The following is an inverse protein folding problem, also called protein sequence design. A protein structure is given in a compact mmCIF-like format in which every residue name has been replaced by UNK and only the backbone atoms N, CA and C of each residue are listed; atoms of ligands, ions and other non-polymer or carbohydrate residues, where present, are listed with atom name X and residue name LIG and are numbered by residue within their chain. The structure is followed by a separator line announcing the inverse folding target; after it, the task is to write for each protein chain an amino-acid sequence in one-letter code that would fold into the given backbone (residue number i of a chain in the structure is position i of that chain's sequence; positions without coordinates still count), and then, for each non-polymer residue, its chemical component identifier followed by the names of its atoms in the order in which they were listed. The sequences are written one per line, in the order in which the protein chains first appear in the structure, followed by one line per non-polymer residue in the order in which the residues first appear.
data_IF_167990745485
#
_entry.id   IF_167990745485
#
_cell.length_a   1.000
_cell.length_b   1.000
_cell.length_c   1.000
_cell.angle_alpha   90.00
_cell.angle_beta   90.00
_cell.angle_gamma   90.00
#
_symmetry.space_group_name_H-M   'P 1'
#
loop_
_entity.id
_entity.type
_entity.pdbx_description
1 polymer ?
#
# COMPACT_ATOMS: atom_id res chain seq x y z
N UNK A 1 -4.95 -1.40 -19.34
CA UNK A 1 -3.82 -1.55 -19.93
C UNK A 1 -2.57 -2.33 -18.85
N UNK A 2 -2.15 -3.23 -18.83
CA UNK A 2 -1.00 -3.80 -18.07
C UNK A 2 0.33 -3.59 -18.23
N UNK A 3 1.25 -3.17 -17.23
CA UNK A 3 2.70 -2.98 -17.26
C UNK A 3 3.28 -4.01 -18.19
N UNK A 4 4.38 -4.18 -19.06
CA UNK A 4 4.79 -4.91 -20.05
C UNK A 4 3.93 -5.17 -21.23
N UNK A 5 2.61 -4.53 -21.30
CA UNK A 5 2.03 -5.07 -22.50
C UNK A 5 2.26 -4.25 -24.03
N UNK A 6 2.64 -5.17 -24.97
CA UNK A 6 2.81 -5.26 -26.01
C UNK A 6 1.97 -4.77 -27.30
N UNK A 7 2.19 -3.91 -27.95
CA UNK A 7 0.61 -3.08 -28.98
C UNK A 7 1.73 -2.71 -30.16
N UNK A 8 1.63 -4.09 -31.24
CA UNK A 8 2.36 -4.24 -32.18
C UNK A 8 1.51 -3.47 -33.57
N UNK A 9 2.24 -2.50 -33.98
CA UNK A 9 1.96 -1.25 -35.22
C UNK A 9 2.39 -1.89 -36.20
N UNK A 10 1.01 -2.30 -36.97
CA UNK A 10 1.53 -3.04 -38.76
C UNK A 10 2.12 -2.34 -39.46
N UNK A 11 3.37 -2.37 -40.06
CA UNK A 11 3.82 -1.30 -41.40
C UNK A 11 3.73 -0.25 -40.94
N UNK A 12 3.98 0.54 -39.89
CA UNK A 12 4.52 1.48 -39.20
C UNK A 12 6.19 2.00 -38.60
N UNK A 13 6.88 1.16 -39.09
CA UNK A 13 8.41 0.81 -39.07
C UNK A 13 8.88 1.71 -40.32
N UNK A 14 10.48 2.09 -40.62
CA UNK A 14 10.79 2.10 -41.02
C UNK A 14 10.76 1.97 -42.90
N UNK A 15 10.33 2.45 -43.70
CA UNK A 15 10.51 2.30 -44.65
C UNK A 15 11.24 2.47 -46.18
N UNK A 16 12.06 1.97 -47.06
CA UNK A 16 12.76 1.81 -47.55
C UNK A 16 12.23 1.36 -49.63
N UNK A 17 12.49 2.19 -50.30
CA UNK A 17 11.99 1.99 -51.78
C UNK A 17 12.30 0.53 -52.15
N UNK A 18 11.24 -0.20 -52.82
CA UNK A 18 10.82 -1.53 -52.82
C UNK A 18 10.96 -2.61 -51.91
N UNK A 19 10.64 -2.17 -50.22
CA UNK A 19 10.88 -2.81 -49.34
C UNK A 19 8.91 -2.61 -48.62
N UNK A 20 8.22 -3.70 -47.88
CA UNK A 20 7.52 -3.42 -47.19
C UNK A 20 7.88 -2.53 -45.73
N UNK A 21 7.12 -1.87 -45.47
CA UNK A 21 7.24 -1.41 -44.17
C UNK A 21 7.37 -2.41 -43.01
N UNK A 22 8.67 -2.49 -41.99
CA UNK A 22 8.56 -3.20 -40.52
C UNK A 22 7.19 -2.78 -40.00
N UNK A 23 7.46 -3.56 -38.91
CA UNK A 23 6.61 -3.09 -37.55
C UNK A 23 7.03 -2.79 -36.17
N UNK A 24 6.07 -1.90 -35.47
CA UNK A 24 6.50 -0.86 -34.22
C UNK A 24 5.92 -1.41 -33.30
N UNK A 25 6.71 -2.18 -32.37
CA UNK A 25 6.38 -2.24 -30.99
C UNK A 25 6.34 -1.44 -30.11
N UNK A 26 5.24 -1.44 -29.83
CA UNK A 26 5.34 -0.25 -28.66
C UNK A 26 4.90 -1.26 -27.17
N UNK A 27 6.11 -1.24 -26.33
CA UNK A 27 5.93 -1.64 -25.02
C UNK A 27 5.37 -0.72 -23.87
N UNK A 28 4.68 -0.52 -23.29
CA UNK A 28 4.03 -0.31 -22.24
C UNK A 28 4.71 -0.44 -21.02
N UNK A 29 5.24 0.24 -20.21
CA UNK A 29 5.66 0.57 -18.78
C UNK A 29 5.47 1.30 -18.09
N UNK A 30 4.67 0.66 -17.27
CA UNK A 30 4.98 1.69 -16.10
C UNK A 30 5.93 2.24 -15.46
N UNK A 31 5.80 3.79 -15.60
CA UNK A 31 6.70 4.45 -14.94
C UNK A 31 7.69 3.67 -13.37
N UNK A 32 8.48 3.98 -13.37
CA UNK A 32 9.30 3.28 -12.24
C UNK A 32 9.62 4.37 -11.06
N UNK A 33 9.33 5.63 -11.57
CA UNK A 33 9.26 6.66 -10.24
C UNK A 33 7.45 6.27 -9.82
N UNK A 34 7.52 6.24 -8.20
CA UNK A 34 6.10 6.30 -7.48
C UNK A 34 5.71 7.15 -7.63
N UNK A 35 4.28 7.28 -7.57
CA UNK A 35 3.49 8.29 -7.92
C UNK A 35 3.14 8.42 -6.06
N UNK A 36 3.18 9.93 -5.53
CA UNK A 36 3.02 10.09 -4.11
C UNK A 36 2.40 9.82 -3.41
N UNK A 37 1.00 9.22 -3.66
CA UNK A 37 -0.03 8.80 -2.68
C UNK A 37 -0.66 7.57 -3.75
N UNK A 38 -0.14 7.21 -4.71
CA UNK A 38 -0.83 5.77 -5.15
C UNK A 38 0.15 4.52 -5.34
N UNK A 39 -0.35 3.63 -5.26
CA UNK A 39 1.14 2.40 -5.64
C UNK A 39 -0.40 1.68 -6.40
N UNK A 40 -0.16 1.47 -7.96
CA UNK A 40 -0.61 0.34 -8.18
C UNK A 40 -0.45 -0.89 -8.52
N UNK A 41 -1.49 -1.64 -8.46
CA UNK A 41 -1.46 -3.23 -8.46
C UNK A 41 -2.17 -4.09 -9.44
N UNK A 42 -2.15 -3.92 -10.60
CA UNK A 42 -2.62 -4.77 -11.70
C UNK A 42 -3.82 -3.80 -11.93
N UNK A 43 -5.12 -3.74 -11.66
CA UNK A 43 -5.82 -3.22 -12.30
C UNK A 43 -6.72 -2.08 -10.46
N UNK A 44 -6.17 -2.68 -9.47
CA UNK A 44 -6.06 -1.87 -7.92
C UNK A 44 -5.20 -0.71 -7.72
N UNK A 45 -5.33 -0.42 -7.05
CA UNK A 45 -4.55 0.87 -6.38
C UNK A 45 -5.09 0.95 -4.72
N UNK A 46 -3.53 0.76 -4.36
CA UNK A 46 -3.04 1.29 -2.83
C UNK A 46 -2.96 2.61 -2.57
N UNK A 47 -3.51 3.31 -1.82
CA UNK A 47 -2.62 4.23 -0.80
C UNK A 47 -2.63 4.85 0.17
N UNK A 48 -2.08 5.32 1.14
CA UNK A 48 -1.83 5.51 2.21
C UNK A 48 -2.41 6.99 3.08
N UNK A 49 -3.32 6.62 3.71
CA UNK A 49 -4.03 7.23 4.61
C UNK A 49 -3.90 8.09 6.14
N UNK A 50 -2.82 9.14 6.15
CA UNK A 50 -2.88 9.13 8.01
C UNK A 50 -4.06 9.81 8.26
N UNK A 51 -4.51 9.08 9.30
CA UNK A 51 -5.55 9.83 10.67
C UNK A 51 -4.82 9.80 12.15
N UNK A 52 -5.61 10.88 12.39
CA UNK A 52 -4.88 10.70 13.57
C UNK A 52 -5.77 10.03 14.91
N UNK A 53 -5.35 10.13 16.13
CA UNK A 53 -5.59 8.83 17.39
C UNK A 53 -6.97 9.39 17.71
N UNK A 54 -7.24 10.67 17.58
CA UNK A 54 -8.77 11.24 17.90
C UNK A 54 -9.57 10.46 16.95
N UNK A 55 -9.52 10.76 15.63
CA UNK A 55 -10.56 10.15 14.25
C UNK A 55 -10.48 8.79 14.45
N UNK A 56 -9.42 8.54 14.76
CA UNK A 56 -9.01 6.66 14.99
C UNK A 56 -10.26 5.68 15.45
N UNK A 57 -10.25 6.75 16.84
CA UNK A 57 -11.20 6.34 18.07
C UNK A 57 -12.43 6.71 18.07
N UNK A 58 -12.61 8.14 17.55
CA UNK A 58 -14.17 8.79 17.63
C UNK A 58 -15.18 8.35 16.40
N UNK A 59 -14.40 8.04 15.36
CA UNK A 59 -14.63 8.20 13.85
C UNK A 59 -14.61 9.43 13.16
N UNK A 60 -15.14 9.65 11.44
CA UNK A 60 -14.79 10.82 10.89
C UNK A 60 -15.08 10.74 9.71
N UNK A 61 -15.75 11.68 9.27
CA UNK A 61 -16.53 11.73 8.08
C UNK A 61 -15.66 13.03 7.21
N UNK A 62 -14.76 12.66 5.74
CA UNK A 62 -14.18 13.99 5.34
C UNK A 62 -13.71 13.45 4.01
N UNK A 63 -13.07 14.09 2.56
CA UNK A 63 -12.59 13.84 2.09
C UNK A 63 -10.76 13.41 2.09
N UNK A 64 -10.76 12.43 2.05
CA UNK A 64 -9.24 11.36 2.50
C UNK A 64 -8.43 12.35 1.80
N UNK A 65 -8.49 11.61 0.21
CA UNK A 65 -7.52 11.99 -0.98
C UNK A 65 -8.15 12.59 -2.10
N UNK A 66 -7.63 13.25 -2.61
CA UNK A 66 -7.75 13.49 -4.76
C UNK A 66 -7.56 12.24 -4.80
N UNK A 67 -8.60 11.78 -6.04
CA UNK A 67 -8.27 10.52 -7.17
C UNK A 67 -7.19 10.94 -8.13
N UNK A 68 -6.81 10.24 -9.28
CA UNK A 68 -6.13 10.56 -10.51
C UNK A 68 -7.42 11.35 -11.24
N UNK A 69 -8.14 11.36 -11.01
CA UNK A 69 -9.38 12.39 -11.82
C UNK A 69 -9.75 13.44 -11.82
N UNK A 70 -9.10 13.77 -9.97
CA UNK A 70 -9.02 15.26 -9.58
C UNK A 70 -10.38 15.36 -8.31
N UNK A 71 -10.81 13.89 -8.55
CA UNK A 71 -12.60 14.09 -7.54
C UNK A 71 -11.89 14.29 -6.23
N UNK A 72 -12.51 14.59 -5.38
CA UNK A 72 -12.29 14.03 -3.87
C UNK A 72 -12.93 12.63 -3.60
N UNK A 73 -11.78 11.38 -3.09
CA UNK A 73 -12.49 10.01 -2.32
C UNK A 73 -13.02 10.39 -1.04
N UNK A 74 -14.55 10.59 -0.95
CA UNK A 74 -14.88 10.77 0.46
C UNK A 74 -15.20 9.87 1.37
N UNK A 75 -14.60 9.05 2.73
CA UNK A 75 -14.60 7.97 3.28
C UNK A 75 -15.19 8.69 4.52
N UNK A 76 -16.00 8.05 5.61
CA UNK A 76 -16.38 7.53 6.78
C UNK A 76 -16.42 6.31 7.50
N UNK A 77 -16.27 6.64 8.76
CA UNK A 77 -16.03 5.71 10.16
C UNK A 77 -17.05 6.31 10.50
N UNK A 78 -18.18 5.35 11.06
CA UNK A 78 -19.06 6.01 12.14
C UNK A 78 -18.72 5.97 13.31
N UNK A 79 -19.11 6.90 14.42
CA UNK A 79 -18.75 7.06 16.07
C UNK A 79 -18.76 5.44 16.45
N UNK A 80 -17.39 5.46 16.99
CA UNK A 80 -17.44 4.24 17.93
C UNK A 80 -17.18 2.92 16.91
N UNK A 81 -16.98 2.91 15.84
CA UNK A 81 -15.75 2.19 15.06
C UNK A 81 -14.31 2.37 15.18
N UNK A 82 -13.60 1.90 15.82
CA UNK A 82 -12.27 2.00 15.94
C UNK A 82 -11.33 1.55 14.80
N UNK A 83 -10.53 2.22 13.92
CA UNK A 83 -9.61 2.03 13.25
C UNK A 83 -8.28 1.76 13.54
N UNK A 84 -7.61 0.39 13.36
CA UNK A 84 -6.64 0.09 14.09
C UNK A 84 -5.51 0.10 13.01
N UNK A 85 -4.06 0.93 13.44
CA UNK A 85 -2.79 0.90 12.53
C UNK A 85 -2.85 0.00 11.59
N UNK A 86 -3.06 0.29 9.98
CA UNK A 86 -2.39 -1.21 9.08
C UNK A 86 -3.77 -1.40 8.86
N UNK A 87 -5.00 -1.07 9.64
CA UNK A 87 -6.56 -1.25 8.58
C UNK A 87 -6.39 -1.01 7.31
N UNK A 88 -7.18 -1.86 6.38
CA UNK A 88 -7.10 -1.67 5.09
C UNK A 88 -8.81 -1.40 4.58
N UNK A 89 -9.10 -0.58 3.88
CA UNK A 89 -10.66 -0.59 3.72
C UNK A 89 -10.86 0.10 2.08
N UNK A 90 -11.49 -0.73 1.50
CA UNK A 90 -11.81 -1.19 0.00
C UNK A 90 -13.11 -0.04 -0.14
N UNK A 91 -12.79 0.97 -0.91
CA UNK A 91 -13.69 1.64 -1.97
C UNK A 91 -14.16 1.17 -3.50
N UNK A 92 -14.64 0.56 -3.47
CA UNK A 92 -15.21 -0.44 -5.08
C UNK A 92 -15.13 0.59 -6.20
N UNK A 93 -14.68 0.24 -7.16
CA UNK A 93 -14.88 0.85 -8.58
C UNK A 93 -14.15 1.89 -8.20
N UNK A 94 -12.72 2.22 -7.40
CA UNK A 94 -12.18 3.67 -7.82
C UNK A 94 -10.64 3.32 -7.86
N UNK A 95 -10.47 1.72 -8.26
CA UNK A 95 -9.15 1.63 -9.21
C UNK A 95 -8.95 1.92 -10.57
N UNK A 96 -8.35 1.44 -11.21
CA UNK A 96 -8.07 1.41 -12.61
C UNK A 96 -8.53 0.84 -13.25
N UNK A 97 -9.09 1.24 -14.53
CA UNK A 97 -9.77 1.15 -16.04
C UNK A 97 -9.60 0.17 -16.33
N UNK A 98 -10.12 -1.17 -16.42
CA UNK A 98 -9.98 -2.92 -16.94
C UNK A 98 -10.06 -2.20 -18.38
N UNK A 99 -8.78 -3.31 -18.96
CA UNK A 99 -8.82 -2.86 -20.52
C UNK A 99 -9.70 -4.27 -20.99
N UNK A 100 -10.98 -3.98 -21.16
CA UNK A 100 -11.79 -5.16 -21.69
C UNK A 100 -12.57 -4.80 -22.68
N UNK A 101 -12.78 -5.17 -23.94
CA UNK A 101 -13.86 -4.38 -24.85
C UNK A 101 -15.29 -4.10 -24.56
N UNK A 102 -15.81 -2.90 -24.34
CA UNK A 102 -17.08 -2.11 -24.38
C UNK A 102 -17.59 -1.84 -22.80
N UNK A 103 -16.84 -2.14 -21.64
CA UNK A 103 -16.75 -2.11 -20.35
C UNK A 103 -16.11 -1.63 -19.89
N UNK A 104 -17.27 -0.03 -18.83
CA UNK A 104 -16.98 0.80 -18.14
C UNK A 104 -16.24 0.33 -16.62
N UNK A 105 -15.61 -1.10 -16.24
CA UNK A 105 -15.19 -1.62 -15.16
C UNK A 105 -13.46 -1.32 -14.76
N UNK A 106 -13.90 -0.98 -13.32
CA UNK A 106 -12.77 0.09 -12.67
C UNK A 106 -12.29 -1.37 -11.90
N UNK A 107 -11.08 -1.72 -11.77
CA UNK A 107 -10.55 -2.25 -10.34
C UNK A 107 -10.57 -1.37 -9.14
N UNK A 108 -10.74 -1.52 -7.71
CA UNK A 108 -10.93 -1.16 -6.28
C UNK A 108 -9.70 -0.29 -5.95
N UNK A 109 -10.01 0.54 -5.05
CA UNK A 109 -9.08 1.52 -3.99
C UNK A 109 -9.42 1.05 -2.73
N UNK A 110 -8.02 0.58 -2.78
CA UNK A 110 -7.49 0.12 -1.23
C UNK A 110 -7.00 1.55 -0.06
N UNK A 111 -7.34 1.92 0.84
CA UNK A 111 -7.07 2.24 1.58
C UNK A 111 -6.23 2.36 2.78
N UNK A 112 -5.38 2.47 3.11
CA UNK A 112 -4.22 1.81 3.99
C UNK A 112 -4.13 2.51 5.01
N UNK A 113 -4.78 2.73 6.60
CA UNK A 113 -4.54 3.69 7.45
C UNK A 113 -3.31 3.34 8.24
N UNK A 114 -2.73 4.76 7.98
CA UNK A 114 -1.72 5.14 9.17
C UNK A 114 -2.23 6.08 10.70
N UNK A 115 -2.28 5.47 11.48
CA UNK A 115 -2.75 6.25 12.61
C UNK A 115 -1.19 7.25 13.11
N UNK A 116 -1.77 8.53 13.52
CA UNK A 116 -0.50 9.37 14.20
C UNK A 116 -0.96 9.46 15.38
N UNK A 117 -0.04 9.06 16.27
CA UNK A 117 0.02 9.43 17.16
C UNK A 117 0.28 10.62 17.94
N UNK A 118 0.05 11.10 19.03
CA UNK A 118 0.31 12.64 19.55
C UNK A 118 2.07 12.31 20.46
N UNK A 119 2.56 13.34 20.44
CA UNK A 119 3.92 13.82 20.95
C UNK A 119 3.82 13.53 22.30
N UNK A 120 5.08 12.92 23.24
CA UNK A 120 5.30 12.73 24.10
C UNK A 120 4.74 13.85 24.96
N UNK A 121 3.82 13.26 26.60
CA UNK A 121 3.19 14.28 27.22
C UNK A 121 2.56 15.29 26.87
N UNK A 122 1.65 15.29 25.67
CA UNK A 122 0.69 16.00 25.47
C UNK A 122 -0.40 16.24 26.14
N UNK A 123 -0.37 15.47 26.69
CA UNK A 123 -2.05 15.00 28.16
C UNK A 123 -1.29 15.65 29.51
N UNK A 124 -1.54 16.94 30.42
CA UNK A 124 -1.23 16.91 31.80
C UNK A 124 -1.42 15.83 33.00
N UNK A 125 -0.95 15.48 33.25
CA UNK A 125 -0.96 14.31 34.65
C UNK A 125 -2.82 14.03 35.20
N UNK A 126 -3.02 15.37 35.33
CA UNK A 126 -4.79 15.20 35.71
C UNK A 126 -5.55 14.54 35.12
N UNK A 127 -5.72 14.78 33.71
CA UNK A 127 -6.37 14.18 32.39
C UNK A 127 -5.88 13.08 32.05
N UNK A 128 -4.07 12.33 32.39
CA UNK A 128 -3.93 10.92 32.40
C UNK A 128 -5.14 9.65 33.17
N UNK A 129 -6.12 10.23 34.27
CA UNK A 129 -6.51 9.64 35.26
C UNK A 129 -7.94 9.28 34.89
N UNK A 130 -8.36 10.57 34.19
CA UNK A 130 -9.83 10.33 32.93
C UNK A 130 -9.96 8.76 31.81
N UNK A 131 -8.38 10.10 30.95
CA UNK A 131 -8.47 8.79 29.97
C UNK A 131 -7.95 7.39 30.15
N UNK A 132 -7.77 7.08 31.53
CA UNK A 132 -7.23 5.75 32.00
C UNK A 132 -8.72 4.91 32.36
N UNK A 133 -9.55 5.73 32.51
CA UNK A 133 -11.16 5.22 33.29
C UNK A 133 -11.67 4.76 31.96
N UNK A 134 -11.55 5.60 30.50
CA UNK A 134 -12.41 5.87 29.31
C UNK A 134 -11.77 4.43 28.48
N UNK A 135 -10.26 4.03 28.74
CA UNK A 135 -9.89 3.10 27.24
C UNK A 135 -9.84 1.99 28.61
N UNK A 136 -9.50 0.83 27.53
CA UNK A 136 -9.82 -0.94 27.94
C UNK A 136 -8.23 -0.94 29.31
N UNK A 137 -8.91 -1.24 30.30
CA UNK A 137 -7.85 -1.57 30.95
C UNK A 137 -6.61 -2.42 31.15
N UNK A 138 -5.71 -1.98 31.57
CA UNK A 138 -4.20 -2.37 31.12
C UNK A 138 -4.25 -3.61 31.69
N UNK A 139 -4.15 -4.84 30.20
CA UNK A 139 -3.69 -6.27 30.79
C UNK A 139 -2.88 -6.32 31.80
N UNK A 140 -2.97 -6.86 32.46
CA UNK A 140 -2.42 -7.32 34.23
C UNK A 140 -1.01 -8.27 33.88
N UNK A 141 -0.16 -7.64 33.59
CA UNK A 141 0.91 -8.85 32.63
C UNK A 141 1.12 -9.53 33.49
N UNK A 142 0.97 -10.63 33.65
CA UNK A 142 1.13 -12.41 33.93
C UNK A 142 2.68 -12.26 34.82
N UNK A 143 2.24 -12.20 36.13
CA UNK A 143 3.09 -12.24 37.45
C UNK A 143 3.83 -13.64 36.98
N UNK A 144 4.67 -13.59 36.40
CA UNK A 144 5.67 -14.92 36.52
C UNK A 144 6.39 -14.87 38.14
N UNK A 145 5.63 -15.94 39.02
CA UNK A 145 6.25 -15.97 40.27
C UNK A 145 7.89 -16.89 40.20
N UNK A 146 8.35 -15.88 40.62
CA UNK A 146 10.10 -16.33 40.84
C UNK A 146 9.80 -16.44 42.23
N UNK A 147 9.38 -17.44 43.06
CA UNK A 147 9.26 -18.36 43.91
C UNK A 147 11.08 -17.86 44.48
N UNK A 148 11.61 -17.02 44.92
CA UNK A 148 12.27 -17.11 45.49
C UNK A 148 12.55 -17.74 47.32
N UNK A 149 13.01 -19.24 47.04
CA UNK A 149 13.35 -20.13 47.68
C UNK A 149 14.60 -19.97 47.66
N UNK A 150 15.15 -18.79 48.93
CA UNK A 150 16.34 -19.25 49.55
C UNK A 150 16.99 -20.10 50.34
N UNK A 151 17.62 -20.45 50.06
CA UNK A 151 18.58 -21.31 50.97
C UNK A 151 20.16 -20.59 50.86
N UNK A 152 20.53 -20.86 52.54
CA UNK A 152 21.54 -19.37 52.49
C UNK A 152 22.95 -20.45 52.61
N UNK A 153 24.41 -19.64 52.33
CA UNK A 153 25.71 -19.69 51.74
C UNK A 153 26.30 -21.07 52.95
N UNK A 154 27.22 -21.26 52.66
CA UNK A 154 29.13 -21.20 52.21
C UNK A 154 29.80 -22.27 51.87
N UNK A 155 31.18 -22.12 51.71
CA UNK A 155 32.22 -21.53 51.36
C UNK A 155 33.17 -22.06 50.30
N UNK A 156 34.08 -21.08 49.63
CA UNK A 156 35.54 -21.48 49.24
C UNK A 156 36.72 -22.84 49.07
N UNK A 157 36.76 -23.21 47.79
CA UNK A 157 38.18 -24.02 47.45
C UNK A 157 39.26 -24.52 47.95
N UNK A 158 40.29 -25.30 47.79
CA UNK A 158 41.20 -25.10 46.77
C UNK A 158 41.40 -26.23 45.46
N UNK A 159 42.84 -25.78 44.73
CA UNK A 159 43.06 -26.01 43.68
C UNK A 159 44.03 -27.46 44.23
N UNK A 160 44.31 -28.42 42.83
CA UNK A 160 45.12 -29.40 42.83
C UNK A 160 45.29 -29.88 40.84
N UNK A 161 45.97 -29.77 40.25
CA UNK A 161 47.43 -30.32 39.81
C UNK A 161 47.15 -31.19 38.57
N UNK A 162 47.35 -31.19 37.48
CA UNK A 162 47.80 -32.06 36.38
C UNK A 162 48.13 -33.21 35.79
N UNK A 163 47.80 -33.57 34.69
CA UNK A 163 48.58 -34.46 33.82
C UNK A 163 48.06 -35.07 32.70
N UNK A 164 49.20 -34.55 31.89
CA UNK A 164 49.09 -35.31 30.15
C UNK A 164 48.66 -36.24 30.06
N UNK A 165 48.36 -36.31 28.50
CA UNK A 165 49.05 -36.89 27.10
C UNK A 165 48.00 -36.90 26.09
N UNK A 166 48.74 -36.18 24.60
CA UNK A 166 48.99 -36.17 23.50
C UNK A 166 47.86 -37.88 22.60
N UNK A 167 47.68 -37.34 21.81
CA UNK A 167 48.75 -37.25 20.13
C UNK A 167 47.70 -37.39 19.25
N UNK A 168 47.64 -36.24 17.94
CA UNK A 168 47.67 -36.45 16.95
C UNK A 168 46.80 -37.24 16.15
N UNK A 169 46.03 -36.95 15.18
CA UNK A 169 46.26 -36.28 13.84
C UNK A 169 45.26 -36.05 12.60
N UNK A 170 44.72 -35.30 12.04
CA UNK A 170 45.42 -34.73 10.79
C UNK A 170 44.80 -35.17 9.60
N UNK A 171 44.07 -34.35 8.72
CA UNK A 171 43.58 -34.14 7.21
C UNK A 171 42.40 -35.13 7.17
N UNK A 172 41.36 -34.46 6.28
CA UNK A 172 41.38 -33.79 5.06
C UNK A 172 39.94 -33.62 4.58
N UNK A 173 39.72 -32.72 3.23
CA UNK A 173 39.45 -32.40 2.04
C UNK A 173 38.01 -32.77 2.11
N UNK A 174 37.27 -32.13 1.90
CA UNK A 174 35.92 -32.35 0.60
C UNK A 174 36.40 -31.97 -0.09
N UNK A 175 35.29 -31.95 -1.76
CA UNK A 175 34.11 -32.21 -2.31
C UNK A 175 33.98 -33.48 -2.95
N UNK A 176 32.76 -33.86 -3.39
CA UNK A 176 32.13 -34.03 -4.81
C UNK A 176 30.96 -34.29 -4.98
N UNK A 177 30.37 -34.12 -5.86
CA UNK A 177 28.87 -34.05 -6.30
C UNK A 177 28.56 -34.74 -7.29
N UNK A 178 27.19 -35.35 -8.18
CA UNK A 178 26.42 -36.43 -8.02
C UNK A 178 26.72 -37.86 -9.23
N UNK A 179 25.34 -38.19 -8.98
CA UNK A 179 24.85 -39.08 -10.56
C UNK A 179 23.44 -38.25 -11.01
N UNK A 180 23.44 -38.58 -11.73
CA UNK A 180 22.61 -38.38 -12.56
C UNK A 180 21.68 -39.70 -13.37
N UNK A 181 20.13 -39.92 -13.53
CA UNK A 181 19.41 -40.62 -14.68
C UNK A 181 19.11 -41.78 -14.40
N UNK A 182 18.02 -41.84 -15.12
CA UNK A 182 17.19 -42.42 -15.46
C UNK A 182 15.61 -43.24 -14.88
N UNK A 183 14.69 -43.57 -16.15
CA UNK A 183 13.35 -43.53 -15.65
C UNK A 183 12.53 -44.68 -14.79
N UNK A 184 11.51 -44.55 -14.73
CA UNK A 184 10.18 -45.12 -14.57
C UNK A 184 9.12 -45.02 -15.24
N UNK A 185 8.69 -45.78 -16.13
CA UNK A 185 7.86 -45.86 -16.79
C UNK A 185 6.88 -46.96 -16.05
N UNK A 186 5.20 -46.56 -15.68
CA UNK A 186 4.48 -47.95 -15.62
C UNK A 186 3.17 -47.54 -15.31
N UNK A 187 1.67 -47.68 -16.10
CA UNK A 187 0.14 -48.10 -15.24
C UNK A 187 -0.61 -46.20 -15.65
N UNK A 188 -1.16 -46.16 -16.56
CA UNK A 188 -2.21 -46.71 -16.37
C UNK A 188 -3.72 -47.05 -15.63
N UNK A 189 -4.87 -46.04 -15.75
CA UNK A 189 -6.05 -45.83 -15.02
C UNK A 189 -6.75 -44.93 -15.55
N UNK A 190 -7.45 -46.17 -16.13
CA UNK A 190 -8.61 -45.05 -17.19
C UNK A 190 -10.09 -45.43 -16.15
N UNK A 191 -10.44 -44.48 -15.92
CA UNK A 191 -11.95 -44.49 -14.54
C UNK A 191 -13.12 -43.76 -15.73
N UNK A 192 -13.81 -44.67 -15.91
CA UNK A 192 -15.21 -44.07 -16.42
C UNK A 192 -15.97 -43.55 -15.49
N UNK A 193 -17.17 -42.82 -15.49
CA UNK A 193 -18.46 -42.33 -14.88
C UNK A 193 -18.91 -41.72 -13.84
N UNK A 194 -19.57 -40.59 -14.54
CA UNK A 194 -20.84 -40.40 -13.68
C UNK A 194 -21.25 -39.45 -13.76
N UNK A 195 -22.46 -38.91 -14.78
CA UNK A 195 -23.90 -38.14 -14.76
C UNK A 195 -24.54 -37.63 -13.59
N UNK A 196 -25.06 -36.85 -13.90
CA UNK A 196 -26.17 -36.30 -13.29
C UNK A 196 -25.93 -34.44 -13.13
N UNK A 197 -26.73 -33.40 -13.87
CA UNK A 197 -28.66 -33.83 -13.88
C UNK A 197 -29.06 -33.11 -12.97
N UNK A 198 -30.11 -32.42 -13.42
CA UNK A 198 -30.89 -31.54 -11.97
C UNK A 198 -30.60 -30.11 -12.01
N UNK A 199 -30.94 -28.92 -12.23
CA UNK A 199 -32.65 -28.79 -11.48
C UNK A 199 -32.47 -28.06 -10.57
N UNK A 200 -32.79 -26.24 -10.54
CA UNK A 200 -33.48 -25.78 -10.99
C UNK A 200 -34.29 -25.38 -9.78
N UNK A 201 -33.62 -24.81 -8.93
CA UNK A 201 -34.87 -23.38 -7.67
C UNK A 201 -33.84 -22.45 -7.41
N UNK A 202 -34.57 -21.02 -8.28
CA UNK A 202 -34.08 -19.96 -7.93
C UNK A 202 -35.51 -19.23 -6.53
N UNK A 203 -35.10 -18.70 -5.68
CA UNK A 203 -35.61 -18.44 -4.48
C UNK A 203 -35.91 -16.21 -4.96
N UNK A 204 -37.23 -16.40 -5.29
CA UNK A 204 -38.06 -15.51 -4.84
C UNK A 204 -37.63 -14.00 -4.78
N UNK A 205 -38.07 -12.81 -5.38
CA UNK A 205 -38.19 -11.39 -5.25
C UNK A 205 -38.49 -11.03 -3.64
N UNK A 206 -37.72 -10.47 -2.63
CA UNK A 206 -37.88 -9.40 -1.42
C UNK A 206 -38.11 -7.87 -2.42
N UNK A 207 -38.91 -7.86 -2.54
CA UNK A 207 -40.14 -6.25 -2.94
C UNK A 207 -40.05 -5.91 -2.08
N UNK A 208 -39.07 -4.95 -1.98
CA UNK A 208 -38.72 -3.97 -0.53
C UNK A 208 -39.17 -2.31 -1.25
N UNK A 209 -40.53 -2.30 -1.04
CA UNK A 209 -41.55 -0.51 -1.44
C UNK A 209 -40.26 0.40 -0.67
N UNK A 210 -39.37 1.22 -1.90
CA UNK A 210 -38.77 2.65 -1.76
C UNK A 210 -40.06 3.81 -1.78
N UNK A 211 -40.36 4.40 -0.59
CA UNK A 211 -41.37 5.10 -0.87
C UNK A 211 -40.12 6.78 -1.48
N UNK A 212 -41.08 7.35 -2.48
CA UNK A 212 -40.17 8.77 -2.80
C UNK A 212 -40.43 9.87 -1.90
N UNK A 213 -39.35 10.37 -1.64
CA UNK A 213 -39.02 11.38 -0.66
C UNK A 213 -39.19 12.58 -0.88
N UNK A 214 -40.08 13.29 -0.92
CA UNK A 214 -40.45 14.50 -1.36
C UNK A 214 -39.45 16.36 -1.29
N UNK A 215 -38.68 16.53 -2.83
CA UNK A 215 -38.28 17.16 -2.76
C UNK A 215 -38.83 18.98 -3.16
N UNK A 216 -39.43 19.71 -1.85
CA UNK A 216 -39.82 20.58 -1.54
C UNK A 216 -38.85 21.63 -2.33
N UNK A 217 -39.31 22.41 -3.27
CA UNK A 217 -38.98 23.54 -3.06
C UNK A 217 -38.30 24.90 -2.19
N UNK A 218 -37.40 25.54 -2.61
CA UNK A 218 -37.18 27.39 -2.19
C UNK A 218 -35.63 27.51 -2.34
N UNK A 219 -35.14 28.50 -2.52
CA UNK A 219 -35.73 29.77 -3.71
C UNK A 219 -34.54 30.82 -3.97
N UNK A 220 -34.51 30.83 -4.80
CA UNK A 220 -33.15 32.24 -5.00
C UNK A 220 -32.77 33.39 -4.66
N UNK A 221 -31.99 33.71 -4.60
CA UNK A 221 -31.09 35.46 -4.30
C UNK A 221 -29.90 35.17 -4.72
N UNK A 222 -29.71 35.48 -6.08
CA UNK A 222 -29.02 37.16 -6.44
C UNK A 222 -27.96 37.85 -5.67
N UNK A 223 -26.62 38.07 -6.01
CA UNK A 223 -25.59 39.03 -5.78
C UNK A 223 -24.30 38.63 -6.49
N UNK A 224 -24.26 38.82 -8.19
CA UNK A 224 -23.57 39.69 -8.44
C UNK A 224 -21.91 39.81 -7.98
N UNK A 225 -21.21 39.93 -9.77
CA UNK A 225 -20.34 40.60 -9.71
C UNK A 225 -18.72 40.81 -8.98
N UNK A 226 -17.86 40.25 -9.30
CA UNK A 226 -16.11 41.20 -9.62
C UNK A 226 -15.75 40.26 -10.31
N UNK A 227 -15.24 39.96 -11.33
CA UNK A 227 -14.30 41.17 -11.65
C UNK A 227 -13.20 40.17 -11.78
N UNK A 228 -12.08 39.62 -12.53
CA UNK A 228 -10.99 39.04 -12.95
C UNK A 228 -9.84 40.02 -12.78
N UNK A 229 -8.75 40.01 -12.42
CA UNK A 229 -7.85 40.80 -13.46
C UNK A 229 -6.36 40.45 -12.68
N UNK A 230 -5.61 39.88 -14.04
CA UNK A 230 -4.60 39.53 -13.95
C UNK A 230 -3.66 39.97 -13.76
N UNK A 231 -2.43 39.13 -12.99
CA UNK A 231 -1.15 40.21 -12.56
C UNK A 231 -0.41 39.32 -13.47
N UNK A 232 -0.06 39.34 -14.73
CA UNK A 232 1.73 39.14 -15.08
C UNK A 232 2.09 40.11 -14.67
N UNK A 233 3.36 39.41 -13.67
CA UNK A 233 4.54 40.32 -13.48
C UNK A 233 5.69 39.45 -14.34
N UNK A 234 6.28 40.61 -15.37
CA UNK A 234 7.63 40.46 -16.10
C UNK A 234 8.62 41.02 -15.19
N UNK A 235 10.06 39.73 -15.11
CA UNK A 235 11.00 40.56 -14.68
C UNK A 235 11.88 41.16 -15.44
N UNK A 236 12.20 42.23 -15.43
CA UNK A 236 13.29 42.95 -15.86
C UNK A 236 14.68 42.58 -15.90
N UNK A 237 15.71 42.82 -16.49
CA UNK A 237 17.01 42.48 -17.04
C UNK A 237 17.89 43.78 -16.05
N UNK A 238 18.50 43.44 -15.21
CA UNK A 238 19.23 44.48 -14.73
C UNK A 238 21.00 43.78 -15.59
N UNK A 239 21.58 44.83 -15.96
CA UNK A 239 22.79 44.96 -16.50
C UNK A 239 23.39 46.27 -15.67
N UNK A 240 24.73 45.62 -15.11
CA UNK A 240 25.51 46.90 -14.52
C UNK A 240 26.75 46.15 -14.58
N UNK A 241 27.69 46.60 -15.80
CA UNK A 241 28.97 47.52 -16.03
C UNK A 241 29.42 48.02 -15.33
N UNK A 242 30.64 48.72 -14.68
CA UNK A 242 32.00 48.22 -15.21
C UNK A 242 33.02 48.35 -13.61
N UNK A 243 34.07 47.82 -14.03
CA UNK A 243 35.35 48.05 -13.09
C UNK A 243 36.35 47.48 -13.60
N UNK A 244 37.36 48.14 -14.28
CA UNK A 244 38.45 47.88 -14.53
C UNK A 244 39.44 47.67 -13.89
N UNK A 245 40.54 47.07 -14.01
CA UNK A 245 41.93 47.15 -13.28
C UNK A 245 42.64 46.46 -14.21
N UNK A 246 43.76 47.09 -14.67
CA UNK A 246 45.13 46.57 -15.71
C UNK A 246 46.10 45.72 -14.51
N UNK A 247 46.63 44.86 -15.59
CA UNK A 247 48.24 44.80 -15.39
C UNK A 247 48.86 43.55 -15.85
N UNK A 248 49.22 43.49 -17.24
CA UNK A 248 50.61 43.56 -17.92
C UNK A 248 51.43 42.66 -17.59
N UNK A 249 51.94 41.80 -19.00
CA UNK A 249 53.18 41.93 -19.56
C UNK A 249 54.01 40.31 -18.59
N UNK A 250 54.23 38.75 -18.83
CA UNK A 250 55.60 39.17 -19.26
C UNK A 250 55.62 37.60 -19.86
#
# INVERSE_FOLDING_TARGET
MSDGQRIVLHGKGDQAPGFDPSDVIVVIRQQPKPHPTFQREGADLLANVTVSLSEALTGFSRVVLTHLDGRGIHASSPAGSVIRPGDVRVVREEGMPVHRRGTSARGDLYLKFFVEFPEPNWVPADLLSQLRSILPSKRRGEQRERSQDGSPAAPAAPAGKKKKRSRTAKRGSAPDAPPSDAPAENGGGDGSGNRGGGGGDGPVVDEVDMEPADFGSKAASSSSSSAYREHYSSEEEDEDEDDGVQCAQQ
#
